data_IF_706248490335
#
_entry.id   IF_706248490335
#
_cell.length_a   1.000
_cell.length_b   1.000
_cell.length_c   1.000
_cell.angle_alpha   90.00
_cell.angle_beta   90.00
_cell.angle_gamma   90.00
#
_symmetry.space_group_name_H-M   'P 1'
#
loop_
_entity.id
_entity.type
_entity.pdbx_description
1 polymer ?
#
# COMPACT_ATOMS: atom_id res chain seq x y z
N UNK A 1 2.80 -18.08 6.46
CA UNK A 1 3.32 -18.90 5.02
C UNK A 1 2.72 -17.84 4.30
N UNK A 2 3.71 -16.77 2.99
CA UNK A 2 3.17 -15.72 1.86
C UNK A 2 3.20 -14.16 3.10
N UNK A 3 4.10 -13.91 3.28
CA UNK A 3 4.45 -12.21 3.18
C UNK A 3 4.99 -11.96 1.93
N UNK A 4 3.76 -11.16 0.97
CA UNK A 4 3.90 -10.52 -0.33
C UNK A 4 4.71 -8.99 0.19
N UNK A 5 6.09 -8.97 -0.03
CA UNK A 5 7.41 -7.98 -0.37
C UNK A 5 6.40 -7.00 -1.54
N UNK A 6 6.22 -5.90 -0.87
CA UNK A 6 5.55 -4.86 -1.77
C UNK A 6 6.73 -4.08 -2.23
N UNK A 7 7.19 -4.30 -3.65
CA UNK A 7 8.14 -3.68 -4.67
C UNK A 7 7.49 -3.01 -5.73
N UNK A 8 6.87 -1.87 -5.45
CA UNK A 8 6.49 -0.72 -6.49
C UNK A 8 7.53 -0.40 -7.11
N UNK A 9 8.27 -1.44 -8.79
CA UNK A 9 9.57 -0.88 -9.04
C UNK A 9 8.35 -0.01 -10.58
N UNK A 10 8.84 1.35 -9.95
CA UNK A 10 8.71 2.02 -11.06
C UNK A 10 9.80 2.19 -11.93
N UNK A 11 9.34 2.24 -13.50
CA UNK A 11 10.28 2.03 -14.68
C UNK A 11 10.38 2.69 -15.20
N UNK A 12 11.30 4.06 -14.49
CA UNK A 12 11.24 5.63 -15.39
C UNK A 12 12.09 5.16 -16.58
N UNK A 13 11.28 5.08 -17.80
CA UNK A 13 11.71 5.46 -19.29
C UNK A 13 12.18 6.69 -19.51
N UNK A 14 13.65 6.88 -19.50
CA UNK A 14 14.03 8.21 -19.74
C UNK A 14 14.98 8.24 -21.83
N UNK A 15 13.83 8.43 -22.21
CA UNK A 15 14.29 8.99 -23.95
C UNK A 15 15.11 9.87 -23.87
N UNK A 16 16.76 9.28 -24.05
CA UNK A 16 17.63 10.37 -24.01
C UNK A 16 17.71 10.45 -25.64
N UNK A 17 16.94 11.37 -26.26
CA UNK A 17 17.75 11.83 -27.35
C UNK A 17 18.97 12.81 -27.39
N UNK A 18 20.31 12.40 -28.29
CA UNK A 18 21.34 13.69 -28.06
C UNK A 18 21.81 13.22 -29.57
N UNK A 19 21.67 14.14 -30.21
CA UNK A 19 21.96 13.93 -31.59
C UNK A 19 23.38 14.42 -31.69
N UNK A 20 24.16 13.65 -32.79
CA UNK A 20 25.35 14.91 -33.02
C UNK A 20 25.33 14.47 -34.03
N UNK A 21 25.77 15.59 -35.29
CA UNK A 21 26.39 15.62 -36.93
C UNK A 21 27.96 14.97 -36.75
N UNK A 22 27.92 14.39 -37.91
CA UNK A 22 28.61 14.73 -38.95
C UNK A 22 29.21 13.85 -40.56
N UNK A 23 28.81 14.52 -41.78
CA UNK A 23 29.78 14.34 -42.47
C UNK A 23 29.84 13.76 -43.62
N UNK A 24 29.33 14.29 -44.41
CA UNK A 24 29.16 13.71 -46.14
C UNK A 24 30.96 13.66 -46.78
N UNK A 25 31.26 12.78 -47.51
CA UNK A 25 30.95 13.18 -49.10
C UNK A 25 31.48 12.19 -50.22
N UNK A 26 30.35 12.22 -50.96
CA UNK A 26 31.29 11.80 -52.63
C UNK A 26 31.02 10.57 -53.05
N UNK A 27 30.10 10.83 -53.91
CA UNK A 27 29.92 10.41 -55.45
C UNK A 27 30.72 9.33 -56.02
N UNK A 28 29.76 8.07 -56.46
CA UNK A 28 29.95 7.83 -57.81
C UNK A 28 28.96 7.32 -58.12
N UNK A 29 28.40 7.89 -59.83
CA UNK A 29 27.42 7.64 -61.07
C UNK A 29 28.14 6.52 -61.59
N UNK A 30 27.10 5.15 -61.43
CA UNK A 30 27.43 3.87 -62.64
C UNK A 30 25.68 3.83 -62.83
N UNK A 31 25.34 4.27 -63.57
CA UNK A 31 24.01 4.27 -64.79
C UNK A 31 24.20 2.51 -65.48
N UNK A 32 23.54 1.96 -65.26
CA UNK A 32 23.38 0.44 -65.96
C UNK A 32 21.92 0.83 -66.11
N UNK A 33 20.99 0.09 -67.23
CA UNK A 33 19.91 0.79 -67.80
C UNK A 33 20.31 -1.03 -67.57
N UNK A 34 18.50 -1.69 -67.09
CA UNK A 34 17.74 -3.00 -67.17
C UNK A 34 16.14 -2.19 -67.47
N UNK A 35 15.69 -2.77 -68.56
CA UNK A 35 13.96 -2.39 -68.73
C UNK A 35 13.52 -3.77 -68.30
N UNK A 36 12.34 -4.00 -67.56
CA UNK A 36 11.60 -5.49 -67.51
C UNK A 36 11.34 -5.88 -66.31
N UNK A 37 10.39 -5.80 -66.02
CA UNK A 37 9.14 -6.57 -65.57
C UNK A 37 8.55 -5.73 -64.00
N UNK A 38 7.56 -5.80 -64.70
CA UNK A 38 6.06 -5.11 -63.61
C UNK A 38 5.57 -6.50 -63.20
N UNK A 39 6.12 -6.50 -62.25
CA UNK A 39 5.94 -7.88 -60.89
C UNK A 39 5.00 -6.54 -59.84
N UNK A 40 3.51 -6.63 -59.90
CA UNK A 40 2.54 -5.92 -58.74
C UNK A 40 2.60 -7.35 -57.98
N UNK A 41 3.74 -7.57 -57.41
CA UNK A 41 3.43 -7.91 -55.25
C UNK A 41 2.08 -7.30 -54.70
N UNK A 42 1.29 -7.70 -55.03
CA UNK A 42 -0.13 -7.21 -53.76
C UNK A 42 0.70 -7.58 -52.10
N UNK A 43 1.44 -6.51 -51.76
CA UNK A 43 1.65 -6.32 -50.69
C UNK A 43 0.22 -6.42 -49.92
N UNK A 44 -0.51 -7.72 -49.41
CA UNK A 44 -1.52 -7.38 -47.93
C UNK A 44 -0.72 -6.85 -47.27
N UNK A 45 -1.12 -5.46 -46.80
CA UNK A 45 -0.90 -5.41 -45.39
C UNK A 45 -2.02 -6.21 -44.71
N UNK A 46 -1.22 -7.37 -44.21
CA UNK A 46 -1.91 -7.75 -42.64
C UNK A 46 -2.15 -6.63 -41.41
N UNK A 47 -3.20 -6.62 -41.32
CA UNK A 47 -3.61 -5.49 -40.41
C UNK A 47 -3.02 -6.46 -39.39
N UNK A 48 -1.99 -6.10 -38.14
CA UNK A 48 -1.76 -6.87 -37.32
C UNK A 48 -2.68 -6.38 -36.27
N UNK A 49 -3.90 -6.54 -35.93
CA UNK A 49 -5.00 -6.19 -34.59
C UNK A 49 -4.08 -6.44 -33.67
N UNK A 50 -4.07 -5.12 -33.04
CA UNK A 50 -3.32 -5.06 -31.44
C UNK A 50 -3.93 -6.17 -30.72
N UNK A 51 -2.87 -7.32 -30.67
CA UNK A 51 -3.44 -8.27 -29.13
C UNK A 51 -3.90 -7.55 -28.26
N UNK A 52 -4.79 -7.00 -28.11
CA UNK A 52 -5.58 -6.51 -26.44
C UNK A 52 -4.94 -8.00 -25.46
N UNK A 53 -3.87 -7.52 -24.76
CA UNK A 53 -3.26 -8.48 -24.01
C UNK A 53 -4.31 -7.84 -22.58
N UNK A 54 -5.26 -8.75 -22.81
CA UNK A 54 -5.62 -8.80 -20.75
C UNK A 54 -4.44 -8.66 -19.86
N UNK A 55 -4.61 -7.56 -19.32
CA UNK A 55 -3.33 -7.71 -18.63
C UNK A 55 -4.29 -8.31 -17.03
N UNK A 56 -3.53 -9.15 -16.36
CA UNK A 56 -4.24 -9.72 -15.18
C UNK A 56 -3.62 -8.72 -14.03
N UNK A 57 -4.99 -7.89 -13.63
CA UNK A 57 -4.29 -6.91 -12.33
C UNK A 57 -4.26 -7.68 -10.87
N UNK A 58 -3.15 -7.55 -10.37
CA UNK A 58 -3.11 -8.29 -9.15
C UNK A 58 -3.40 -6.69 -7.66
N UNK A 59 -4.52 -7.42 -7.68
CA UNK A 59 -5.48 -5.88 -6.48
C UNK A 59 -5.29 -6.67 -5.45
N UNK A 60 -4.69 -5.98 -4.45
CA UNK A 60 -4.51 -5.46 -3.11
C UNK A 60 -5.56 -5.64 -2.52
N UNK A 61 -6.25 -6.32 -1.62
CA UNK A 61 -7.33 -6.28 -1.16
C UNK A 61 -7.70 -5.14 -0.36
N UNK A 62 -8.67 -4.12 -0.71
CA UNK A 62 -9.09 -2.73 -0.92
C UNK A 62 -10.42 -2.60 -0.54
N UNK A 63 -10.62 -1.51 0.20
CA UNK A 63 -12.16 -0.55 0.09
C UNK A 63 -11.79 0.58 -0.35
N UNK A 64 -12.08 1.59 -0.75
CA UNK A 64 -11.98 3.42 -1.04
C UNK A 64 -13.60 3.92 -0.90
N UNK A 65 -13.91 4.68 0.36
CA UNK A 65 -14.43 5.39 0.47
C UNK A 65 -14.19 6.83 1.17
N UNK A 66 -14.74 8.22 0.83
CA UNK A 66 -14.36 9.73 1.30
C UNK A 66 -13.28 9.96 0.80
N UNK A 67 -12.63 9.38 -0.02
CA UNK A 67 -11.17 9.64 -0.43
C UNK A 67 -10.24 8.73 -0.05
N UNK A 68 -10.37 8.17 0.97
CA UNK A 68 -9.24 7.47 2.11
C UNK A 68 -9.58 5.74 1.21
N UNK A 69 -8.38 5.31 1.58
CA UNK A 69 -7.88 3.76 0.98
C UNK A 69 -7.79 3.11 1.85
N UNK A 70 -8.64 2.22 2.28
CA UNK A 70 -8.55 1.39 3.19
C UNK A 70 -8.20 -0.21 3.09
N UNK A 71 -6.76 -1.14 3.59
CA UNK A 71 -6.84 -2.71 3.06
C UNK A 71 -6.94 -3.54 4.25
N UNK A 72 -7.41 -4.55 3.44
CA UNK A 72 -7.73 -6.00 4.64
C UNK A 72 -6.33 -5.80 5.63
N UNK A 73 -6.49 -5.78 6.69
CA UNK A 73 -5.62 -6.57 7.69
C UNK A 73 -5.60 -7.92 7.77
N UNK A 74 -3.95 -8.72 8.31
CA UNK A 74 -4.00 -9.86 9.10
C UNK A 74 -4.51 -9.31 10.45
N UNK A 75 -5.26 -10.30 10.65
CA UNK A 75 -5.92 -10.22 12.18
C UNK A 75 -5.07 -10.90 13.58
N UNK A 76 -4.08 -12.05 12.76
CA UNK A 76 -2.91 -12.75 13.20
C UNK A 76 -1.63 -12.31 13.40
N UNK A 77 -1.00 -11.65 14.64
CA UNK A 77 -1.13 -12.47 15.45
C UNK A 77 -2.65 -12.09 16.97
N UNK A 78 -3.38 -10.88 16.29
CA UNK A 78 -4.66 -10.66 17.04
C UNK A 78 -5.59 -11.45 16.95
N UNK A 79 -6.92 -10.95 17.70
CA UNK A 79 -7.74 -11.70 17.92
C UNK A 79 -8.63 -11.79 16.28
N UNK A 80 -9.59 -12.44 16.15
CA UNK A 80 -10.99 -12.70 14.79
C UNK A 80 -12.22 -11.14 15.62
N UNK A 81 -12.75 -10.61 14.64
CA UNK A 81 -13.78 -9.87 14.55
C UNK A 81 -14.87 -10.51 14.80
N UNK A 82 -15.21 -10.40 15.52
CA UNK A 82 -17.12 -11.07 15.49
C UNK A 82 -18.43 -10.24 15.50
N UNK A 83 -19.33 -10.39 15.42
CA UNK A 83 -20.77 -9.73 15.00
C UNK A 83 -20.76 -8.39 16.16
N UNK A 84 -20.52 -9.10 17.25
CA UNK A 84 -20.20 -7.76 18.65
C UNK A 84 -19.62 -6.87 18.46
N UNK A 85 -18.37 -6.17 17.48
CA UNK A 85 -17.57 -5.41 16.96
C UNK A 85 -18.21 -4.46 16.07
N UNK A 86 -19.14 -4.82 15.48
CA UNK A 86 -19.94 -3.94 14.26
C UNK A 86 -20.76 -3.20 14.77
N UNK A 87 -20.41 -1.54 14.80
CA UNK A 87 -21.31 -0.66 14.98
C UNK A 87 -22.56 -1.00 13.66
N UNK A 88 -22.76 0.63 13.44
CA UNK A 88 -23.76 0.52 12.25
C UNK A 88 -23.34 0.91 10.77
N UNK A 89 -24.15 0.47 9.96
CA UNK A 89 -23.75 0.26 8.84
C UNK A 89 -22.75 1.75 8.25
N UNK A 90 -21.79 1.78 7.53
CA UNK A 90 -21.17 3.39 7.64
C UNK A 90 -21.96 3.49 6.07
N UNK A 91 -21.32 2.42 4.82
CA UNK A 91 -21.91 2.48 3.65
C UNK A 91 -21.99 1.25 2.76
N UNK A 92 -22.36 0.89 1.54
CA UNK A 92 -21.90 0.16 0.94
C UNK A 92 -20.82 0.13 -0.57
N UNK A 93 -20.30 -0.98 -0.75
CA UNK A 93 -19.88 -1.14 -1.86
C UNK A 93 -20.68 -0.86 -3.14
N UNK A 94 -20.27 0.21 -4.22
CA UNK A 94 -20.88 0.55 -5.50
C UNK A 94 -20.07 -0.52 -6.36
N UNK A 95 -19.14 -1.13 -6.57
CA UNK A 95 -18.12 -1.15 -7.70
C UNK A 95 -17.09 -2.34 -7.52
N UNK A 96 -17.52 -3.82 -7.58
CA UNK A 96 -16.12 -4.92 -7.82
C UNK A 96 -15.04 -4.63 -8.93
N UNK A 97 -13.36 -4.26 -8.46
CA UNK A 97 -12.52 -4.08 -9.42
C UNK A 97 -12.29 -5.48 -10.40
N UNK A 98 -11.61 -6.54 -9.32
CA UNK A 98 -11.56 -7.79 -9.84
C UNK A 98 -12.52 -8.34 -10.66
N UNK A 99 -12.29 -8.80 -11.83
CA UNK A 99 -12.84 -9.23 -13.13
C UNK A 99 -13.85 -8.15 -14.02
N UNK A 100 -13.92 -6.85 -13.52
CA UNK A 100 -14.75 -5.92 -13.96
C UNK A 100 -13.85 -4.37 -14.89
N UNK A 101 -12.18 -4.92 -14.32
CA UNK A 101 -11.84 -4.19 -14.73
C UNK A 101 -10.41 -4.13 -15.24
N UNK A 102 -9.63 -4.44 -16.57
CA UNK A 102 -8.52 -5.11 -17.16
C UNK A 102 -7.78 -3.72 -17.81
N UNK A 103 -8.28 -2.55 -17.54
CA UNK A 103 -6.99 -0.99 -17.92
C UNK A 103 -6.35 -0.92 -16.55
N UNK A 104 -4.80 -1.51 -16.71
CA UNK A 104 -3.85 -1.04 -15.49
C UNK A 104 -4.03 0.49 -15.11
N UNK A 105 -4.29 1.37 -16.24
CA UNK A 105 -4.33 3.00 -15.85
C UNK A 105 -5.50 3.29 -14.98
N UNK A 106 -6.57 2.10 -14.32
CA UNK A 106 -7.32 2.65 -14.06
C UNK A 106 -7.06 3.13 -12.25
N UNK A 107 -7.88 4.68 -11.98
CA UNK A 107 -7.95 4.92 -10.89
C UNK A 107 -9.02 4.96 -9.99
N UNK A 108 -9.02 4.14 -8.56
CA UNK A 108 -9.91 4.11 -7.41
C UNK A 108 -10.71 5.03 -7.50
N UNK A 109 -11.94 4.83 -7.44
CA UNK A 109 -12.89 5.87 -6.87
C UNK A 109 -13.63 5.12 -5.29
N UNK A 110 -14.21 6.28 -5.00
CA UNK A 110 -14.87 6.47 -3.70
C UNK A 110 -16.25 5.26 -3.84
N UNK A 111 -16.19 4.24 -3.15
CA UNK A 111 -17.59 3.25 -3.45
C UNK A 111 -16.56 1.67 -3.79
N UNK A 112 -15.56 2.19 -4.40
CA UNK A 112 -14.93 0.60 -5.17
C UNK A 112 -13.86 -0.15 -4.32
N UNK A 113 -14.09 -1.56 -4.69
CA UNK A 113 -13.68 -2.47 -3.69
C UNK A 113 -12.92 -3.77 -4.80
N UNK A 114 -11.81 -3.89 -4.15
CA UNK A 114 -11.04 -4.83 -4.84
C UNK A 114 -11.67 -6.39 -5.32
N UNK A 115 -12.21 -7.03 -3.98
CA UNK A 115 -12.85 -8.30 -4.33
C UNK A 115 -14.65 -8.23 -4.04
N UNK A 116 -14.74 -7.30 -2.70
CA UNK A 116 -15.98 -7.18 -2.08
C UNK A 116 -16.98 -7.04 -3.48
N UNK A 117 -18.37 -7.72 -3.37
CA UNK A 117 -19.34 -7.76 -4.43
C UNK A 117 -20.18 -6.04 -4.25
N UNK A 118 -20.69 -5.56 -5.21
CA UNK A 118 -21.49 -4.66 -5.09
C UNK A 118 -22.52 -5.15 -4.35
N UNK A 119 -23.27 -3.58 -3.11
CA UNK A 119 -23.81 -4.27 -2.40
C UNK A 119 -23.63 -4.55 -0.88
N UNK A 120 -22.24 -4.91 -0.89
CA UNK A 120 -22.11 -5.39 0.15
C UNK A 120 -21.75 -4.17 1.57
N UNK A 121 -22.18 -4.73 2.13
CA UNK A 121 -21.91 -3.70 3.65
C UNK A 121 -21.31 -3.77 4.21
N UNK A 122 -20.04 -2.53 4.46
CA UNK A 122 -19.36 -1.96 4.83
C UNK A 122 -19.59 -1.16 6.60
N UNK A 123 -19.41 -1.77 7.65
CA UNK A 123 -19.58 -1.39 9.04
C UNK A 123 -18.66 -0.70 9.83
N UNK A 124 -18.80 0.45 10.52
CA UNK A 124 -17.85 1.03 11.60
C UNK A 124 -17.56 -0.03 11.96
N UNK A 125 -16.38 -0.08 12.89
CA UNK A 125 -15.91 -0.77 13.65
C UNK A 125 -15.98 0.05 15.50
N UNK A 126 -16.91 -0.79 16.29
CA UNK A 126 -17.22 0.05 17.39
C UNK A 126 -15.90 0.19 18.33
N UNK A 127 -15.23 1.11 19.00
CA UNK A 127 -14.69 2.11 19.38
C UNK A 127 -13.76 2.69 18.38
N UNK A 128 -13.78 2.19 17.47
CA UNK A 128 -12.96 2.96 16.17
C UNK A 128 -13.10 4.25 15.92
N UNK A 129 -13.06 5.12 15.28
CA UNK A 129 -13.06 5.84 14.03
C UNK A 129 -13.35 5.39 12.73
N UNK A 130 -14.29 5.53 12.10
CA UNK A 130 -14.62 4.99 10.75
C UNK A 130 -13.67 5.74 9.38
N UNK A 131 -12.89 6.87 10.03
CA UNK A 131 -11.67 6.71 9.00
C UNK A 131 -10.51 6.41 9.57
N UNK A 132 -10.10 5.39 10.36
CA UNK A 132 -9.10 4.60 10.63
C UNK A 132 -9.61 3.14 10.26
N UNK A 133 -10.58 2.90 10.81
CA UNK A 133 -11.34 1.70 10.83
C UNK A 133 -12.30 1.07 10.27
N UNK A 134 -12.61 0.10 9.47
CA UNK A 134 -13.94 -0.08 8.98
C UNK A 134 -13.89 -2.01 8.76
N UNK A 135 -15.05 -2.41 8.38
CA UNK A 135 -15.35 -3.82 8.49
C UNK A 135 -16.24 -4.46 7.56
N UNK A 136 -15.97 -5.20 6.77
CA UNK A 136 -16.69 -6.06 5.79
C UNK A 136 -17.79 -7.38 6.36
N UNK A 137 -18.72 -7.72 6.36
CA UNK A 137 -19.19 -8.96 6.86
C UNK A 137 -19.36 -10.03 5.44
N UNK A 138 -18.98 -11.06 5.10
CA UNK A 138 -19.40 -11.97 4.25
C UNK A 138 -19.77 -13.07 4.88
N UNK A 139 -19.79 -14.20 4.22
CA UNK A 139 -20.12 -15.49 4.57
C UNK A 139 -19.27 -16.30 5.00
N UNK A 140 -17.83 -15.73 4.82
CA UNK A 140 -16.78 -16.36 5.10
C UNK A 140 -16.12 -15.86 6.64
N UNK A 141 -16.73 -15.02 7.12
CA UNK A 141 -16.38 -14.16 8.08
C UNK A 141 -16.43 -12.57 8.09
N UNK A 142 -15.72 -12.21 9.13
CA UNK A 142 -15.63 -10.19 8.69
C UNK A 142 -13.84 -10.27 8.90
N UNK A 143 -13.57 -9.15 7.80
CA UNK A 143 -12.79 -8.93 7.14
C UNK A 143 -12.79 -7.44 7.82
N UNK A 144 -11.30 -7.03 8.79
CA UNK A 144 -10.94 -5.90 9.19
C UNK A 144 -10.08 -4.88 8.48
N UNK A 145 -10.98 -3.73 7.70
CA UNK A 145 -10.00 -2.83 6.84
C UNK A 145 -9.63 -1.59 7.44
N UNK A 146 -8.09 -1.53 7.76
CA UNK A 146 -7.45 -0.34 7.84
C UNK A 146 -7.37 0.68 6.99
N UNK A 147 -7.09 2.36 7.48
CA UNK A 147 -6.79 3.38 7.02
C UNK A 147 -4.90 3.02 6.16
N UNK A 148 -5.28 2.89 5.08
CA UNK A 148 -3.71 2.67 4.33
C UNK A 148 -3.17 4.21 3.86
N UNK A 149 -4.40 4.79 3.20
CA UNK A 149 -4.13 6.15 2.63
C UNK A 149 -5.22 7.33 3.48
N UNK A 150 -4.84 8.62 3.51
CA UNK A 150 -5.99 9.35 3.74
C UNK A 150 -4.83 11.12 3.38
N UNK A 151 -5.31 11.23 2.54
CA UNK A 151 -4.97 12.12 1.91
C UNK A 151 -5.10 13.93 2.77
N UNK A 152 -6.21 13.59 3.44
CA UNK A 152 -6.66 14.99 4.57
C UNK A 152 -5.54 14.40 5.28
N UNK A 153 -4.84 13.82 6.08
CA UNK A 153 -3.80 13.59 7.18
C UNK A 153 -3.16 14.30 7.09
N UNK A 154 -2.58 15.45 8.65
CA UNK A 154 -1.77 16.31 8.64
C UNK A 154 -1.15 15.65 9.94
N UNK A 155 -1.41 15.05 10.51
CA UNK A 155 -1.03 14.25 12.44
C UNK A 155 -1.34 12.45 12.20
N UNK A 156 -0.16 11.70 13.03
CA UNK A 156 -0.37 10.47 13.01
C UNK A 156 -1.82 10.50 13.75
N UNK A 157 -2.67 11.32 14.38
CA UNK A 157 -3.73 10.88 14.57
C UNK A 157 -5.04 10.40 13.99
N UNK A 158 -4.70 11.39 12.48
CA UNK A 158 -5.77 11.04 11.45
C UNK A 158 -5.31 9.76 10.99
N UNK A 159 -4.33 9.34 10.93
CA UNK A 159 -3.81 7.84 10.47
C UNK A 159 -4.39 6.64 11.30
N UNK A 160 -4.26 6.99 12.88
CA UNK A 160 -4.24 5.62 13.60
C UNK A 160 -5.21 6.27 15.03
N UNK A 161 -6.40 5.45 15.12
CA UNK A 161 -7.25 5.27 16.33
C UNK A 161 -6.57 4.71 17.34
N UNK A 162 -5.50 4.99 18.24
CA UNK A 162 -4.88 4.51 19.10
C UNK A 162 -4.65 4.57 20.13
N UNK A 163 -4.94 5.78 20.36
CA UNK A 163 -4.94 6.47 22.11
C UNK A 163 -5.72 5.89 23.13
N UNK A 164 -4.99 5.66 24.01
CA UNK A 164 -5.44 5.03 25.52
C UNK A 164 -5.72 3.32 25.00
N UNK A 165 -5.83 2.57 23.82
CA UNK A 165 -6.05 1.77 23.28
C UNK A 165 -5.26 0.60 23.49
N UNK A 166 -3.95 1.15 23.37
CA UNK A 166 -2.11 -0.07 23.44
C UNK A 166 -2.09 -0.10 24.82
N UNK A 167 -1.55 -1.61 24.84
CA UNK A 167 -1.19 -2.34 26.10
C UNK A 167 0.23 -2.27 25.93
N UNK A 168 1.03 -2.41 24.54
CA UNK A 168 2.17 -2.86 24.96
C UNK A 168 2.86 -3.04 23.17
N UNK A 169 3.80 -2.21 22.67
CA UNK A 169 4.44 -2.28 21.92
C UNK A 169 5.43 -3.12 21.70
N UNK A 170 5.28 -3.77 20.24
CA UNK A 170 5.82 -5.41 20.38
C UNK A 170 7.02 -4.59 19.03
N UNK A 171 8.50 -4.43 18.95
CA UNK A 171 8.99 -4.48 17.89
C UNK A 171 9.11 -5.64 17.08
N UNK A 172 8.70 -6.34 15.96
CA UNK A 172 8.72 -7.34 15.06
C UNK A 172 10.12 -7.20 13.80
N UNK A 173 10.43 -8.44 13.79
CA UNK A 173 11.56 -8.29 12.26
C UNK A 173 10.84 -8.40 11.22
N UNK A 174 11.88 -7.54 10.50
CA UNK A 174 11.08 -7.23 8.99
C UNK A 174 11.64 -8.85 8.05
N UNK A 175 12.14 -9.28 8.28
CA UNK A 175 12.91 -10.98 7.95
C UNK A 175 11.24 -11.90 7.72
N UNK A 176 10.71 -12.02 8.86
CA UNK A 176 9.62 -13.10 8.75
C UNK A 176 8.17 -12.22 9.05
N UNK A 177 8.15 -11.13 9.40
CA UNK A 177 6.94 -10.58 10.03
C UNK A 177 6.45 -10.89 10.88
N UNK A 178 6.86 -11.86 12.31
CA UNK A 178 6.45 -12.59 12.86
C UNK A 178 7.31 -12.42 14.27
N UNK A 179 8.55 -12.72 14.26
CA UNK A 179 9.52 -13.19 15.26
C UNK A 179 9.48 -11.69 15.75
N UNK A 180 8.99 -11.33 17.31
CA UNK A 180 9.44 -10.25 18.30
C UNK A 180 10.92 -10.43 18.75
N UNK A 181 11.27 -9.19 18.12
CA UNK A 181 12.62 -8.92 19.09
C UNK A 181 12.67 -8.19 19.89
N UNK A 182 12.15 -7.64 20.48
CA UNK A 182 11.69 -6.90 21.58
C UNK A 182 10.14 -5.99 21.61
N UNK A 183 10.23 -5.65 23.45
CA UNK A 183 9.15 -5.17 23.79
C UNK A 183 8.79 -3.86 24.55
N UNK A 184 7.90 -3.32 24.26
CA UNK A 184 8.00 -2.22 25.58
C UNK A 184 7.10 -1.96 26.30
N UNK A 185 6.44 -2.75 27.37
CA UNK A 185 5.58 -2.68 28.25
C UNK A 185 5.26 -1.99 29.34
N UNK A 186 6.40 -0.63 30.00
CA UNK A 186 5.65 0.23 30.93
C UNK A 186 4.61 1.02 30.14
N UNK A 187 3.86 1.25 31.08
CA UNK A 187 2.66 1.84 30.47
C UNK A 187 3.06 3.25 30.50
N UNK A 188 3.72 3.95 31.59
CA UNK A 188 4.31 5.39 31.11
C UNK A 188 4.54 6.01 29.97
N UNK A 189 5.64 4.44 29.29
CA UNK A 189 6.61 5.00 27.95
C UNK A 189 5.82 4.33 27.05
N UNK A 190 4.85 3.13 26.62
CA UNK A 190 3.79 3.43 25.87
C UNK A 190 2.77 4.31 25.59
N UNK A 191 2.64 5.17 27.04
CA UNK A 191 1.31 6.21 27.00
C UNK A 191 2.05 7.34 26.07
N UNK A 192 3.77 7.67 26.40
CA UNK A 192 4.41 8.71 25.87
C UNK A 192 4.73 8.47 24.38
N UNK A 193 4.96 7.11 24.27
CA UNK A 193 5.20 6.72 22.67
C UNK A 193 4.15 6.93 21.76
N UNK A 194 2.83 6.66 22.30
CA UNK A 194 2.06 6.46 21.63
C UNK A 194 1.53 7.95 21.08
N UNK A 195 1.31 8.98 22.28
CA UNK A 195 1.19 10.53 22.54
C UNK A 195 2.64 10.87 21.51
N UNK A 196 3.75 10.65 21.16
CA UNK A 196 4.46 10.84 19.96
C UNK A 196 4.23 10.61 18.91
N UNK A 197 3.62 9.36 18.31
CA UNK A 197 3.21 9.07 17.22
C UNK A 197 1.88 9.75 16.71
N UNK A 198 0.99 9.58 17.58
CA UNK A 198 -0.27 10.38 17.28
C UNK A 198 -0.19 12.11 17.34
N UNK A 199 0.90 12.74 17.55
CA UNK A 199 0.91 14.03 17.46
C UNK A 199 1.82 14.26 16.06
N UNK A 200 2.84 13.07 15.72
CA UNK A 200 3.72 13.82 14.99
C UNK A 200 3.29 13.92 13.82
N UNK A 201 3.99 15.00 12.71
CA UNK A 201 3.42 15.36 11.26
C UNK A 201 3.26 14.24 10.54
N UNK A 202 2.40 14.56 9.13
CA UNK A 202 2.28 13.20 8.25
C UNK A 202 2.98 13.87 6.86
N UNK A 203 3.99 13.12 6.38
CA UNK A 203 4.39 13.63 4.84
C UNK A 203 4.34 12.66 4.07
N UNK A 204 2.89 13.25 3.38
CA UNK A 204 2.76 12.16 2.26
C UNK A 204 3.68 11.98 1.35
N UNK A 205 4.59 12.95 1.00
CA UNK A 205 6.00 12.36 0.02
C UNK A 205 6.44 11.20 0.58
N UNK A 206 6.60 10.99 1.73
CA UNK A 206 7.64 10.19 2.23
C UNK A 206 7.68 8.78 1.86
N UNK A 207 9.08 8.54 1.46
CA UNK A 207 9.83 6.84 0.91
C UNK A 207 10.01 6.21 1.87
N UNK A 208 10.21 6.33 3.46
CA UNK A 208 10.92 5.36 4.28
C UNK A 208 12.33 5.50 4.26
N UNK A 209 12.92 4.62 4.78
CA UNK A 209 14.32 4.65 4.30
C UNK A 209 14.89 3.12 4.39
N UNK A 210 16.09 2.47 5.05
CA UNK A 210 16.86 1.25 4.90
C UNK A 210 16.86 0.06 6.05
N UNK A 211 16.26 0.92 7.03
CA UNK A 211 16.71 0.18 8.01
C UNK A 211 15.05 0.02 8.84
N UNK A 212 14.51 -1.17 8.38
CA UNK A 212 13.09 -1.32 8.45
C UNK A 212 12.53 -1.99 9.78
N UNK A 213 11.85 -2.11 11.00
CA UNK A 213 11.24 -2.90 11.42
C UNK A 213 9.69 -2.92 11.37
N UNK A 214 9.31 -4.20 11.78
CA UNK A 214 7.61 -3.65 11.90
C UNK A 214 7.62 -3.03 13.44
N UNK A 215 6.42 -2.30 13.86
CA UNK A 215 5.78 -1.56 14.87
C UNK A 215 5.03 -2.71 15.03
N UNK A 216 4.20 -3.23 16.39
CA UNK A 216 3.33 -3.77 16.39
C UNK A 216 1.77 -3.18 17.80
N UNK A 217 1.20 -2.15 17.28
CA UNK A 217 0.49 -2.06 18.79
C UNK A 217 -0.24 -3.01 19.12
N UNK A 218 -0.12 -3.76 20.18
CA UNK A 218 -0.58 -4.41 21.31
C UNK A 218 -2.41 -3.59 21.59
N UNK A 219 -3.32 -3.85 21.02
CA UNK A 219 -4.32 -3.06 21.39
C UNK A 219 -5.26 -3.80 22.61
N UNK A 220 -6.17 -3.13 23.62
CA UNK A 220 -6.99 -3.45 24.90
C UNK A 220 -8.37 -4.67 24.62
N UNK A 221 -8.63 -4.24 23.05
CA UNK A 221 -9.31 -5.26 23.02
C UNK A 221 -9.01 -6.93 22.20
N UNK A 222 -7.48 -6.66 22.19
CA UNK A 222 -7.13 -8.01 21.50
C UNK A 222 -6.32 -8.00 20.27
N UNK A 223 -6.92 -6.49 19.49
CA UNK A 223 -6.20 -6.58 18.19
C UNK A 223 -5.35 -6.43 18.19
N UNK A 224 -4.45 -6.23 16.76
CA UNK A 224 -2.86 -5.73 16.66
C UNK A 224 -3.01 -4.93 15.63
N UNK A 225 -2.43 -3.39 15.69
CA UNK A 225 -2.37 -2.82 14.15
C UNK A 225 -0.72 -2.67 14.32
N UNK A 226 -0.26 -3.33 12.80
CA UNK A 226 1.19 -3.86 12.82
C UNK A 226 1.34 -2.22 11.54
N UNK A 227 2.17 -1.66 11.60
CA UNK A 227 3.64 -0.62 10.55
C UNK A 227 4.52 -0.59 10.87
N UNK A 228 4.94 -0.70 9.13
CA UNK A 228 6.65 -0.51 9.40
C UNK A 228 7.69 1.38 9.64
N UNK A 229 8.30 0.70 10.21
CA UNK A 229 8.88 1.79 10.60
C UNK A 229 10.61 1.50 10.59
N UNK A 230 10.53 2.92 9.86
CA UNK A 230 11.95 2.68 9.10
C UNK A 230 12.92 3.85 10.36
N UNK A 231 14.09 3.06 11.00
CA UNK A 231 14.82 3.51 12.22
C UNK A 231 15.47 4.94 11.51
N UNK A 232 16.46 4.63 10.30
CA UNK A 232 17.20 5.82 9.76
C UNK A 232 16.13 6.88 9.23
N UNK A 233 15.15 6.94 8.95
CA UNK A 233 14.60 7.70 8.51
C UNK A 233 13.93 8.12 9.47
N UNK A 234 13.15 7.69 10.74
CA UNK A 234 12.39 8.58 12.12
C UNK A 234 11.18 8.33 11.11
N UNK A 235 10.50 7.66 10.86
CA UNK A 235 9.58 7.53 9.99
C UNK A 235 8.76 6.05 10.07
N UNK A 236 7.24 6.18 10.34
CA UNK A 236 6.49 5.05 10.87
C UNK A 236 5.47 5.36 9.51
N UNK A 237 5.32 4.34 8.76
CA UNK A 237 4.69 4.01 7.58
C UNK A 237 3.21 4.54 7.48
N UNK A 238 3.48 5.38 5.82
CA UNK A 238 2.34 6.56 5.83
C UNK A 238 2.84 7.57 5.82
N UNK A 239 4.10 8.06 6.22
CA UNK A 239 5.08 9.55 6.52
C UNK A 239 4.62 10.07 7.89
N UNK A 240 4.40 9.67 8.34
CA UNK A 240 3.77 10.24 9.81
C UNK A 240 5.46 9.91 11.04
N UNK A 241 6.18 11.41 10.58
CA UNK A 241 7.41 11.52 11.04
C UNK A 241 7.84 11.56 12.64
N UNK A 242 8.46 10.50 13.24
CA UNK A 242 8.67 10.33 14.74
C UNK A 242 10.07 11.08 14.89
N UNK A 243 9.70 11.66 16.19
CA UNK A 243 11.25 12.71 16.87
C UNK A 243 12.16 11.05 17.37
N UNK A 244 13.68 11.37 17.67
CA UNK A 244 14.55 10.17 17.51
C UNK A 244 14.17 9.70 18.87
N UNK A 245 13.34 10.23 19.79
CA UNK A 245 12.66 9.76 20.99
C UNK A 245 12.19 8.18 20.76
N UNK A 246 11.73 8.23 20.02
CA UNK A 246 10.73 6.84 19.00
C UNK A 246 12.16 5.92 18.94
N UNK A 247 12.70 6.20 18.18
CA UNK A 247 13.95 5.37 17.46
C UNK A 247 14.91 5.10 18.63
N UNK A 248 14.76 5.44 19.74
CA UNK A 248 16.00 5.45 20.78
C UNK A 248 15.04 4.57 21.33
N UNK A 249 14.27 4.40 21.74
CA UNK A 249 13.09 3.68 22.37
C UNK A 249 12.79 1.98 21.97
N UNK A 250 12.97 1.77 20.62
CA UNK A 250 12.91 1.18 20.03
C UNK A 250 14.25 0.27 19.76
N UNK A 251 15.21 0.89 19.40
CA UNK A 251 17.09 0.52 19.76
C UNK A 251 16.96 -0.14 20.95
N UNK A 252 16.76 0.23 22.24
CA UNK A 252 16.70 -0.06 23.29
C UNK A 252 15.91 -1.40 23.29
N UNK A 253 14.50 -1.21 23.33
CA UNK A 253 13.91 -2.97 23.56
C UNK A 253 14.64 -3.91 22.71
N UNK A 254 14.91 -3.70 21.98
CA UNK A 254 15.30 -4.79 20.38
C UNK A 254 16.91 -5.04 21.41
N UNK A 255 18.05 -4.23 22.14
CA UNK A 255 18.56 -4.35 23.05
C UNK A 255 18.65 -5.34 24.12
N UNK A 256 17.87 -5.57 24.42
CA UNK A 256 17.86 -6.68 26.01
C UNK A 256 17.70 -7.71 25.72
N UNK A 257 17.06 -8.05 24.43
CA UNK A 257 16.93 -9.39 24.04
C UNK A 257 18.04 -9.92 23.08
N UNK A 258 18.92 -9.44 22.83
CA UNK A 258 20.00 -10.04 22.35
C UNK A 258 21.11 -10.49 23.30
#
# INVERSE_FOLDING_TARGET
MFMLAYHAKEVHMRNNLSGKHSILPTLFVVLLFFPGLVSCAFLSSQSVSPATSNAVIDWVNFIKFGGITYVAVSLKPGRSLTTHDLGPVFTTVQFKLEGNVQDPGYHSKNGDAAFLNSGTKIYAVKGYNPTFRLAAQESTGITLYEADTNPYARKGKDLLDIGGKVQYIGIVSNQDGVTELGAIKDPKQVATLINLVLQASVNQNSQGGNQRYFIAFHLADGTVVTRSFWLDAGELARGILLPDAFGLAVKAAVSVNQ
#
